data_IF_221663184917
#
_entry.id   IF_221663184917
#
_cell.length_a   1.000
_cell.length_b   1.000
_cell.length_c   1.000
_cell.angle_alpha   90.00
_cell.angle_beta   90.00
_cell.angle_gamma   90.00
#
_symmetry.space_group_name_H-M   'P 1'
#
loop_
_entity.id
_entity.type
_entity.pdbx_description
1 polymer ?
#
# COMPACT_ATOMS: atom_id res chain seq x y z
N UNK A 1 -11.15 9.38 -12.24
CA UNK A 1 -12.35 9.27 -11.05
C UNK A 1 -12.44 7.63 -10.90
N UNK A 2 -12.24 7.20 -9.95
CA UNK A 2 -12.06 5.46 -9.63
C UNK A 2 -13.72 5.05 -9.25
N UNK A 3 -14.35 4.21 -10.41
CA UNK A 3 -15.45 3.56 -10.27
C UNK A 3 -15.58 2.57 -8.64
N UNK A 4 -16.52 2.87 -7.92
CA UNK A 4 -16.91 2.03 -6.87
C UNK A 4 -17.61 1.01 -7.15
N UNK A 5 -16.92 -0.31 -6.86
CA UNK A 5 -17.92 -1.98 -7.04
C UNK A 5 -19.15 -1.86 -7.57
N UNK A 6 -19.99 -0.83 -6.50
CA UNK A 6 -21.49 -0.55 -7.24
C UNK A 6 -21.75 0.29 -8.39
N UNK A 7 -21.33 -0.15 -9.42
CA UNK A 7 -21.28 1.16 -10.31
C UNK A 7 -20.58 0.14 -11.60
N UNK A 8 -20.29 -1.22 -11.43
CA UNK A 8 -19.48 -2.26 -12.08
C UNK A 8 -20.43 -3.28 -12.44
N UNK A 9 -20.28 -3.94 -13.37
CA UNK A 9 -21.03 -5.20 -14.17
C UNK A 9 -20.53 -6.67 -13.75
N UNK A 10 -21.37 -7.18 -12.69
CA UNK A 10 -21.00 -8.93 -12.53
C UNK A 10 -20.56 -9.44 -13.54
N UNK A 11 -19.06 -10.11 -13.36
CA UNK A 11 -19.20 -11.69 -14.49
C UNK A 11 -19.74 -12.82 -13.28
N UNK A 12 -20.65 -13.23 -14.27
CA UNK A 12 -21.15 -14.58 -13.69
C UNK A 12 -20.70 -15.89 -13.44
N UNK A 13 -19.98 -15.64 -15.29
CA UNK A 13 -19.18 -17.23 -15.43
C UNK A 13 -18.23 -16.62 -16.39
N UNK A 14 -17.09 -17.47 -15.97
CA UNK A 14 -15.66 -16.87 -17.11
C UNK A 14 -16.17 -16.66 -18.46
N UNK A 15 -17.50 -18.02 -18.88
CA UNK A 15 -17.55 -17.79 -20.43
C UNK A 15 -17.66 -16.61 -21.48
N UNK A 16 -18.14 -15.21 -20.02
CA UNK A 16 -18.51 -13.96 -20.47
C UNK A 16 -17.71 -13.60 -20.44
N UNK A 17 -16.27 -13.77 -20.22
CA UNK A 17 -14.99 -12.77 -20.19
C UNK A 17 -14.44 -13.26 -21.92
N UNK A 18 -13.90 -12.20 -22.79
CA UNK A 18 -14.07 -12.67 -24.26
C UNK A 18 -12.72 -12.90 -23.59
N UNK A 19 -12.21 -13.14 -25.20
CA UNK A 19 -10.60 -13.44 -25.55
C UNK A 19 -9.84 -12.13 -25.87
N UNK A 20 -9.28 -11.48 -25.20
CA UNK A 20 -8.40 -10.26 -25.92
C UNK A 20 -7.59 -9.99 -26.54
N UNK A 21 -7.54 -9.10 -27.82
CA UNK A 21 -6.59 -9.26 -28.48
C UNK A 21 -5.60 -7.91 -28.05
N UNK A 22 -5.44 -7.55 -26.97
CA UNK A 22 -4.46 -6.68 -26.70
C UNK A 22 -4.83 -6.73 -24.58
N UNK A 23 -3.46 -6.17 -24.15
CA UNK A 23 -3.76 -5.44 -23.04
C UNK A 23 -4.58 -4.29 -22.43
N UNK A 24 -4.72 -3.54 -23.57
CA UNK A 24 -5.42 -2.49 -23.69
C UNK A 24 -6.94 -2.77 -23.40
N UNK A 25 -7.39 -3.64 -24.20
CA UNK A 25 -8.61 -3.80 -24.50
C UNK A 25 -9.50 -4.54 -22.99
N UNK A 26 -8.50 -5.84 -22.47
CA UNK A 26 -8.63 -6.32 -21.10
C UNK A 26 -8.53 -5.11 -19.89
N UNK A 27 -7.70 -4.09 -20.25
CA UNK A 27 -7.93 -3.26 -19.30
C UNK A 27 -8.73 -2.30 -19.36
N UNK A 28 -9.96 -1.89 -20.56
CA UNK A 28 -10.99 -1.36 -20.86
C UNK A 28 -12.60 -1.99 -20.33
N UNK A 29 -12.11 -3.33 -20.31
CA UNK A 29 -13.04 -4.30 -20.23
C UNK A 29 -13.65 -4.48 -18.32
N UNK A 30 -12.14 -4.47 -17.65
CA UNK A 30 -12.08 -4.74 -16.21
C UNK A 30 -12.50 -3.38 -15.80
N UNK A 31 -12.30 -1.94 -16.10
CA UNK A 31 -12.67 -1.00 -16.01
C UNK A 31 -14.26 -0.93 -16.12
N UNK A 32 -14.89 -1.53 -16.55
CA UNK A 32 -16.84 -1.52 -16.56
C UNK A 32 -16.75 -2.90 -15.79
N UNK A 33 -16.36 -4.22 -15.80
CA UNK A 33 -16.38 -5.12 -15.24
C UNK A 33 -15.60 -5.63 -14.33
N UNK A 34 -16.54 -6.63 -13.47
CA UNK A 34 -15.97 -7.35 -11.93
C UNK A 34 -16.56 -8.53 -12.12
N UNK A 35 -15.50 -9.84 -11.09
CA UNK A 35 -16.08 -11.04 -11.32
C UNK A 35 -17.16 -10.78 -9.73
N UNK A 36 -18.35 -11.19 -9.84
CA UNK A 36 -19.11 -11.69 -9.00
C UNK A 36 -18.66 -12.87 -7.84
N UNK A 37 -18.96 -12.65 -6.17
CA UNK A 37 -18.74 -13.27 -5.82
C UNK A 37 -18.68 -14.70 -5.63
N UNK A 38 -19.70 -15.17 -6.41
CA UNK A 38 -20.31 -16.38 -6.51
C UNK A 38 -19.25 -17.08 -7.40
N UNK A 39 -18.64 -16.61 -8.63
CA UNK A 39 -17.75 -16.91 -9.41
C UNK A 39 -16.45 -17.19 -8.70
N UNK A 40 -15.98 -16.00 -8.46
CA UNK A 40 -14.74 -16.11 -7.40
C UNK A 40 -15.05 -17.10 -5.63
N UNK A 41 -16.37 -17.61 -5.63
CA UNK A 41 -15.88 -18.61 -4.69
C UNK A 41 -15.81 -20.18 -5.14
N UNK A 42 -15.89 -20.27 -6.34
CA UNK A 42 -16.16 -21.52 -7.50
C UNK A 42 -14.83 -21.51 -8.36
N UNK A 43 -13.95 -20.46 -8.32
CA UNK A 43 -12.75 -20.55 -8.89
C UNK A 43 -11.17 -21.53 -7.30
N UNK A 44 -10.83 -22.15 -8.43
CA UNK A 44 -10.07 -22.98 -7.26
C UNK A 44 -8.99 -22.04 -6.48
N UNK A 45 -8.55 -22.18 -5.26
CA UNK A 45 -7.87 -21.27 -4.78
C UNK A 45 -6.35 -21.80 -5.01
N UNK A 46 -5.83 -21.09 -5.81
CA UNK A 46 -4.58 -21.17 -6.07
C UNK A 46 -3.50 -21.07 -4.46
N UNK A 47 -2.82 -22.09 -4.08
CA UNK A 47 -1.82 -21.83 -3.21
C UNK A 47 -0.78 -21.13 -3.61
N UNK A 48 -0.62 -19.56 -3.34
CA UNK A 48 0.64 -19.09 -3.89
C UNK A 48 1.88 -19.61 -3.17
N UNK A 49 2.37 -19.87 -3.34
CA UNK A 49 3.58 -20.61 -2.58
C UNK A 49 4.96 -19.35 -2.71
N UNK A 50 4.80 -18.57 -1.91
CA UNK A 50 5.63 -17.07 -1.84
C UNK A 50 6.82 -17.89 -1.85
N UNK A 51 7.53 -17.33 -2.73
CA UNK A 51 9.04 -17.75 -2.48
C UNK A 51 10.00 -17.79 -1.56
N UNK A 52 10.99 -18.50 -0.50
CA UNK A 52 11.53 -17.94 0.57
C UNK A 52 11.66 -16.32 0.74
N UNK A 53 12.56 -15.98 -0.38
CA UNK A 53 12.54 -14.59 -0.49
C UNK A 53 11.66 -13.46 0.03
N UNK A 54 10.46 -13.55 -1.12
CA UNK A 54 9.62 -12.66 -0.64
C UNK A 54 8.73 -13.25 0.55
N UNK A 55 8.58 -14.35 1.12
CA UNK A 55 8.38 -14.30 2.82
C UNK A 55 9.13 -13.61 3.55
N UNK A 56 10.55 -13.91 3.57
CA UNK A 56 11.61 -13.29 4.08
C UNK A 56 11.40 -11.62 4.43
N UNK A 57 11.15 -10.69 2.89
CA UNK A 57 11.36 -9.67 2.58
C UNK A 57 9.80 -9.36 3.32
N UNK A 58 8.57 -9.99 3.28
CA UNK A 58 7.59 -9.36 3.71
C UNK A 58 7.69 -9.61 5.73
N UNK A 59 8.20 -11.21 5.91
CA UNK A 59 8.46 -11.09 7.83
C UNK A 59 9.61 -10.19 7.98
N UNK A 60 10.48 -9.75 7.46
CA UNK A 60 11.69 -8.63 7.69
C UNK A 60 10.61 -7.13 8.10
N UNK A 61 9.72 -7.16 6.81
CA UNK A 61 9.01 -6.12 6.85
C UNK A 61 8.09 -6.01 8.31
N UNK A 62 7.73 -7.23 8.18
CA UNK A 62 6.79 -7.49 9.98
C UNK A 62 7.67 -7.55 11.71
N UNK A 63 9.19 -8.26 11.13
CA UNK A 63 10.11 -8.44 11.91
C UNK A 63 10.99 -6.80 12.77
N UNK A 64 10.71 -5.56 11.73
CA UNK A 64 10.81 -4.27 12.42
C UNK A 64 9.31 -3.86 12.91
N UNK A 65 9.13 -4.05 13.95
CA UNK A 65 8.15 -4.15 15.07
C UNK A 65 8.30 -2.63 15.71
N UNK A 66 7.71 -2.07 15.15
CA UNK A 66 8.00 -0.12 15.53
C UNK A 66 7.52 -0.47 16.99
N UNK A 67 8.35 -0.08 17.97
CA UNK A 67 7.93 0.31 19.33
C UNK A 67 7.20 0.97 19.56
N UNK A 68 6.32 1.26 20.13
CA UNK A 68 5.59 2.31 20.75
C UNK A 68 6.60 3.08 21.91
N UNK A 69 6.71 4.69 21.14
CA UNK A 69 7.64 5.36 22.13
C UNK A 69 6.32 6.55 22.16
N UNK A 70 6.09 7.32 23.56
CA UNK A 70 5.01 8.03 23.64
C UNK A 70 6.52 9.50 23.61
N UNK A 71 6.33 10.74 22.83
CA UNK A 71 7.35 11.62 22.72
C UNK A 71 5.89 12.97 23.05
N UNK A 72 6.54 14.00 23.58
CA UNK A 72 5.71 15.00 24.27
C UNK A 72 6.19 15.92 23.03
N UNK A 73 5.08 16.84 22.29
CA UNK A 73 5.57 17.76 21.33
C UNK A 73 4.64 19.02 21.82
N UNK A 74 4.94 20.68 21.51
CA UNK A 74 3.87 21.40 21.85
C UNK A 74 3.09 21.15 20.71
N UNK A 75 1.92 21.81 20.95
CA UNK A 75 0.56 22.18 19.70
C UNK A 75 0.86 22.91 18.75
N UNK A 76 1.82 24.20 18.93
CA UNK A 76 2.14 24.90 17.89
C UNK A 76 3.43 23.67 16.85
N UNK A 77 3.92 22.94 17.12
CA UNK A 77 4.85 21.83 16.20
C UNK A 77 3.91 20.94 15.93
N UNK A 78 3.26 20.35 16.28
CA UNK A 78 2.01 19.38 16.04
C UNK A 78 1.01 19.96 14.68
N UNK A 79 1.02 21.17 15.29
CA UNK A 79 0.30 21.71 14.00
C UNK A 79 0.99 22.04 12.91
N UNK A 80 2.52 22.50 13.03
CA UNK A 80 3.02 22.83 11.98
C UNK A 80 3.11 21.40 10.57
N UNK A 81 3.04 20.72 11.96
CA UNK A 81 3.46 19.15 11.26
C UNK A 81 2.62 18.94 10.53
N UNK A 82 1.47 18.74 11.06
CA UNK A 82 -0.20 18.21 10.30
C UNK A 82 0.07 19.02 9.50
N UNK A 83 0.04 20.25 9.15
CA UNK A 83 -0.59 21.04 7.85
C UNK A 83 0.83 20.86 6.65
N UNK A 84 1.95 20.62 6.82
CA UNK A 84 3.52 20.14 6.01
C UNK A 84 2.90 18.77 5.53
N UNK A 85 2.08 17.72 6.37
CA UNK A 85 1.93 16.35 5.93
C UNK A 85 0.81 16.17 5.14
N UNK A 86 -0.66 17.45 5.28
CA UNK A 86 -1.15 17.19 4.16
C UNK A 86 -1.14 17.65 3.02
N UNK A 87 -0.19 18.90 2.78
CA UNK A 87 0.48 19.65 1.55
C UNK A 87 1.55 18.57 0.79
N UNK A 88 2.14 17.61 1.74
CA UNK A 88 2.65 16.11 0.78
C UNK A 88 1.96 15.28 0.86
N UNK A 89 0.37 15.18 1.06
CA UNK A 89 -0.27 13.99 0.68
C UNK A 89 -0.07 12.90 1.38
N UNK A 90 0.57 12.79 2.69
CA UNK A 90 1.04 11.88 3.85
C UNK A 90 0.66 11.93 5.48
N UNK A 91 0.36 11.25 5.80
CA UNK A 91 0.14 11.36 7.39
C UNK A 91 1.14 11.88 8.26
N UNK A 92 0.81 12.32 9.17
CA UNK A 92 1.62 13.52 9.87
C UNK A 92 2.57 12.27 10.74
N UNK A 93 2.14 11.21 11.11
CA UNK A 93 3.09 10.50 12.24
C UNK A 93 4.31 9.31 11.08
N UNK A 94 3.84 9.60 9.71
CA UNK A 94 4.82 8.56 8.74
C UNK A 94 5.73 10.25 8.34
N UNK A 95 5.11 11.05 8.33
CA UNK A 95 6.27 12.89 7.84
C UNK A 95 7.16 12.22 9.13
N UNK A 96 6.52 12.75 10.43
CA UNK A 96 7.79 12.54 11.69
C UNK A 96 8.72 11.50 11.84
N UNK A 97 8.12 9.87 11.05
CA UNK A 97 8.89 9.09 10.87
C UNK A 97 9.91 9.06 9.97
N UNK A 98 9.47 9.55 8.82
CA UNK A 98 10.76 10.16 8.04
C UNK A 98 12.05 10.95 8.25
N UNK A 99 11.31 12.52 8.99
CA UNK A 99 12.45 13.10 9.33
C UNK A 99 13.55 12.98 10.13
N UNK A 100 12.57 11.78 11.30
CA UNK A 100 13.66 11.55 11.93
C UNK A 100 14.29 10.22 11.29
N UNK A 101 14.25 9.38 10.40
CA UNK A 101 15.58 8.77 10.01
C UNK A 101 16.03 9.62 9.27
N UNK A 102 15.87 10.59 8.07
CA UNK A 102 16.53 11.32 7.61
C UNK A 102 17.49 12.43 8.54
N UNK A 103 17.40 12.47 9.82
CA UNK A 103 18.35 13.10 10.61
C UNK A 103 18.94 12.24 11.24
N UNK A 104 18.64 11.05 11.80
CA UNK A 104 19.69 10.00 11.93
C UNK A 104 20.76 9.37 11.26
N UNK A 105 20.35 9.53 9.80
CA UNK A 105 21.57 9.43 8.32
C UNK A 105 22.72 9.94 8.77
N UNK A 106 21.90 11.56 8.47
CA UNK A 106 22.87 12.80 8.54
C UNK A 106 24.12 12.66 9.37
N UNK A 107 23.39 12.04 11.52
CA UNK A 107 24.24 12.40 12.10
C UNK A 107 25.30 10.86 12.29
N UNK A 108 24.66 9.86 11.60
CA UNK A 108 25.68 8.86 11.35
C UNK A 108 26.60 8.84 10.29
N UNK A 109 26.62 9.55 9.35
CA UNK A 109 27.14 10.09 8.18
C UNK A 109 27.77 10.96 8.61
N UNK A 110 27.66 11.89 9.41
CA UNK A 110 28.57 13.14 9.89
C UNK A 110 29.19 13.11 11.47
N UNK A 111 29.52 11.89 11.80
CA UNK A 111 30.81 11.29 12.98
C UNK A 111 31.40 10.38 12.77
N UNK A 112 32.94 11.79 12.24
CA UNK A 112 33.85 10.89 12.32
C UNK A 112 34.19 10.55 14.36
N UNK A 113 34.61 9.72 14.15
CA UNK A 113 34.20 9.27 15.90
C UNK A 113 34.81 10.16 17.15
N UNK A 114 33.85 9.84 17.99
CA UNK A 114 33.94 10.57 19.29
C UNK A 114 34.74 9.26 20.34
#
# INVERSE_FOLDING_TARGET
MRRTRSQMQPVHRLAEVPQFASEAEEAEFWATHYLSDELVAKLSKVEIELTPELRQQIQGRARQRARLTAIRLSEDVLARIKAIAERRGIGYQTLIKLWVAERLEQEERGRPGI
#
